data_IF_829892027872
#
_entry.id   IF_829892027872
#
_cell.length_a   1.000
_cell.length_b   1.000
_cell.length_c   1.000
_cell.angle_alpha   90.00
_cell.angle_beta   90.00
_cell.angle_gamma   90.00
#
_symmetry.space_group_name_H-M   'P 1'
#
loop_
_entity.id
_entity.type
_entity.pdbx_description
1 polymer ?
#
# COMPACT_ATOMS: atom_id res chain seq x y z
N UNK A 1 -16.80 1.26 -7.02
CA UNK A 1 -16.42 0.44 -6.07
C UNK A 1 -15.12 0.68 -5.14
N UNK A 2 -14.99 0.21 -3.83
CA UNK A 2 -13.93 0.65 -3.19
C UNK A 2 -13.98 0.44 -2.03
N UNK A 3 -12.60 0.38 -0.95
CA UNK A 3 -12.88 0.25 0.46
C UNK A 3 -11.86 0.81 1.16
N UNK A 4 -10.57 0.82 1.14
CA UNK A 4 -9.97 1.94 1.91
C UNK A 4 -9.61 3.53 1.39
N UNK A 5 -8.69 4.05 2.45
CA UNK A 5 -7.98 5.25 2.12
C UNK A 5 -7.63 5.16 0.50
N UNK A 6 -7.33 4.27 0.14
CA UNK A 6 -6.77 4.56 -1.84
C UNK A 6 -7.91 4.78 -2.39
N UNK A 7 -9.07 4.56 -2.37
CA UNK A 7 -9.85 4.65 -3.06
C UNK A 7 -10.58 6.13 -2.43
N UNK A 8 -10.65 6.90 -1.32
CA UNK A 8 -11.34 8.09 -1.33
C UNK A 8 -10.55 9.06 -1.64
N UNK A 9 -10.10 9.64 -2.17
CA UNK A 9 -9.54 10.16 -3.43
C UNK A 9 -10.34 10.61 -4.63
N UNK A 10 -10.79 8.96 -5.17
CA UNK A 10 -10.72 8.78 -6.34
C UNK A 10 -12.67 9.35 -6.45
N UNK A 11 -13.00 9.08 -5.07
CA UNK A 11 -14.49 8.77 -5.07
C UNK A 11 -14.40 10.39 -4.75
N UNK A 12 -14.02 11.30 -4.26
CA UNK A 12 -13.72 12.67 -3.64
C UNK A 12 -14.14 13.71 -5.14
N UNK A 13 -12.89 12.99 -5.78
CA UNK A 13 -12.64 14.03 -7.45
C UNK A 13 -13.86 13.23 -8.23
N UNK A 14 -14.55 11.87 -8.45
CA UNK A 14 -15.48 11.72 -9.27
C UNK A 14 -16.54 12.97 -8.85
N UNK A 15 -16.94 13.01 -7.24
CA UNK A 15 -18.26 14.01 -6.40
C UNK A 15 -17.89 15.25 -7.24
N UNK A 16 -16.59 15.61 -7.18
CA UNK A 16 -16.22 17.23 -7.48
C UNK A 16 -16.26 17.31 -9.27
N UNK A 17 -16.13 16.61 -9.61
CA UNK A 17 -16.11 16.47 -11.17
C UNK A 17 -17.40 16.61 -11.94
N UNK A 18 -18.51 16.73 -11.22
CA UNK A 18 -20.15 17.21 -12.05
C UNK A 18 -20.22 15.19 -12.35
N UNK A 19 -19.40 14.36 -12.49
CA UNK A 19 -19.83 12.77 -13.09
C UNK A 19 -21.10 12.58 -11.54
N UNK A 20 -22.41 11.97 -12.31
CA UNK A 20 -23.12 11.52 -11.66
C UNK A 20 -22.72 9.90 -10.96
N UNK A 21 -22.58 9.98 -9.38
CA UNK A 21 -22.01 8.67 -8.81
C UNK A 21 -23.35 7.89 -8.11
N UNK A 22 -23.80 7.09 -9.34
CA UNK A 22 -25.35 6.82 -8.82
C UNK A 22 -24.97 5.86 -7.68
N UNK A 23 -24.38 5.06 -7.29
CA UNK A 23 -24.17 4.68 -5.94
C UNK A 23 -22.97 4.32 -5.81
N UNK A 24 -22.16 3.84 -4.22
CA UNK A 24 -20.68 3.33 -4.48
C UNK A 24 -21.23 1.68 -3.41
N UNK A 25 -20.26 0.99 -3.59
CA UNK A 25 -20.32 -0.14 -3.15
C UNK A 25 -18.66 -0.77 -2.68
N UNK A 26 -18.76 -1.00 -1.35
CA UNK A 26 -17.95 -1.24 0.20
C UNK A 26 -17.89 -2.48 0.24
N UNK A 27 -16.68 -2.71 1.13
CA UNK A 27 -16.59 -4.03 2.06
C UNK A 27 -17.50 -3.72 3.27
N UNK A 28 -18.49 -4.70 3.85
CA UNK A 28 -19.20 -4.79 4.95
C UNK A 28 -18.54 -3.70 6.38
N UNK A 29 -19.35 -3.51 6.75
CA UNK A 29 -17.93 -2.83 8.19
C UNK A 29 -17.63 -3.82 9.06
N UNK A 30 -16.31 -3.15 9.71
CA UNK A 30 -15.72 -3.90 10.71
C UNK A 30 -15.56 -3.38 11.81
N UNK A 31 -15.43 -4.65 13.07
CA UNK A 31 -15.56 -4.32 14.08
C UNK A 31 -13.46 -3.42 14.62
N UNK A 32 -13.39 -2.31 14.68
CA UNK A 32 -12.10 -1.90 15.21
C UNK A 32 -11.47 -1.62 16.53
N UNK A 33 -10.38 -2.13 16.78
CA UNK A 33 -9.99 -1.41 18.44
C UNK A 33 -9.82 -2.46 19.54
N UNK A 34 -9.84 -1.85 20.29
CA UNK A 34 -9.92 -3.39 21.41
C UNK A 34 -11.76 -3.36 22.10
N UNK A 35 -12.37 -2.01 22.10
CA UNK A 35 -13.28 -2.05 22.32
C UNK A 35 -14.74 -2.57 21.14
N UNK A 36 -14.23 -3.22 19.94
CA UNK A 36 -15.25 -3.58 19.26
C UNK A 36 -15.71 -3.05 18.01
N UNK A 37 -15.85 -1.51 18.51
CA UNK A 37 -16.97 -0.29 17.96
C UNK A 37 -16.91 -0.94 16.47
N UNK A 38 -18.07 -0.75 15.40
CA UNK A 38 -18.12 -0.92 14.12
C UNK A 38 -17.41 0.30 13.32
N UNK A 39 -16.73 -0.18 12.64
CA UNK A 39 -16.44 1.37 11.86
C UNK A 39 -16.68 1.09 10.34
N UNK A 40 -16.88 2.12 9.92
CA UNK A 40 -17.58 2.46 8.21
C UNK A 40 -15.96 2.52 7.48
N UNK A 41 -15.94 1.74 6.28
CA UNK A 41 -14.81 1.78 5.68
C UNK A 41 -14.70 2.82 5.64
N UNK A 42 -13.72 4.06 5.25
CA UNK A 42 -13.78 4.81 4.64
C UNK A 42 -14.28 5.55 3.33
N UNK A 43 -14.11 4.88 2.55
CA UNK A 43 -15.54 5.36 1.29
C UNK A 43 -16.78 5.29 1.95
N UNK A 44 -17.29 4.62 2.54
CA UNK A 44 -18.52 4.84 3.14
C UNK A 44 -18.70 6.08 4.13
N UNK A 45 -17.55 6.55 4.59
CA UNK A 45 -18.10 7.57 5.30
C UNK A 45 -18.17 8.86 4.30
N UNK A 46 -17.43 8.79 3.35
CA UNK A 46 -17.39 9.78 2.38
C UNK A 46 -18.80 9.68 1.62
N UNK A 47 -19.58 8.55 1.02
CA UNK A 47 -20.36 8.70 0.65
C UNK A 47 -21.84 8.90 1.37
N UNK A 48 -21.95 8.65 2.84
CA UNK A 48 -22.55 8.78 3.05
C UNK A 48 -22.79 10.63 3.32
N UNK A 49 -21.82 11.09 3.64
CA UNK A 49 -21.54 12.20 3.87
C UNK A 49 -22.12 13.43 2.35
N UNK A 50 -21.82 12.90 1.56
CA UNK A 50 -22.03 13.09 -0.17
C UNK A 50 -23.71 13.16 -0.30
N UNK A 51 -24.70 11.89 0.48
CA UNK A 51 -25.84 11.50 0.42
C UNK A 51 -26.10 10.34 -0.68
N UNK A 52 -24.76 10.35 -1.16
CA UNK A 52 -24.50 8.86 -1.65
C UNK A 52 -24.68 7.56 -1.61
N UNK A 53 -26.12 6.77 -2.54
CA UNK A 53 -26.45 5.12 -1.15
C UNK A 53 -25.45 4.70 -1.67
N UNK A 54 -25.09 3.52 -0.78
CA UNK A 54 -24.28 3.24 -0.04
C UNK A 54 -24.16 1.41 -0.24
N UNK A 55 -23.81 0.66 -0.86
CA UNK A 55 -24.27 -0.81 -0.79
C UNK A 55 -23.02 -1.60 -0.37
N UNK A 56 -23.60 -2.60 0.72
CA UNK A 56 -21.81 -3.46 1.18
C UNK A 56 -22.06 -5.20 1.27
N UNK A 57 -22.50 -5.42 -0.05
CA UNK A 57 -22.41 -7.08 -0.31
C UNK A 57 -21.32 -7.57 0.27
N UNK A 58 -22.15 -8.71 1.13
CA UNK A 58 -20.82 -9.88 1.13
C UNK A 58 -19.57 -10.05 0.31
N UNK A 59 -21.02 -10.19 -0.91
CA UNK A 59 -20.34 -11.09 -2.26
C UNK A 59 -20.88 -10.26 -3.12
N UNK A 60 -19.93 -9.87 -4.17
CA UNK A 60 -20.10 -8.73 -5.35
C UNK A 60 -20.61 -9.65 -6.38
N UNK A 61 -20.61 -10.80 -6.59
CA UNK A 61 -21.23 -12.14 -7.21
C UNK A 61 -22.26 -12.43 -7.14
N UNK A 62 -23.24 -12.25 -6.14
CA UNK A 62 -24.28 -12.60 -5.57
C UNK A 62 -25.75 -12.00 -6.74
N UNK A 63 -26.29 -12.52 -7.46
CA UNK A 63 -27.31 -12.46 -8.33
C UNK A 63 -28.12 -11.72 -7.91
N UNK A 64 -28.47 -11.53 -7.01
CA UNK A 64 -29.49 -10.04 -6.72
C UNK A 64 -28.89 -8.79 -6.20
N UNK A 65 -27.41 -8.77 -6.16
CA UNK A 65 -26.39 -7.70 -6.60
C UNK A 65 -25.86 -7.17 -8.19
N UNK A 66 -25.73 -8.53 -8.65
CA UNK A 66 -25.19 -8.11 -9.96
C UNK A 66 -26.39 -7.18 -10.84
N UNK A 67 -27.61 -7.75 -10.51
CA UNK A 67 -29.00 -7.06 -10.56
C UNK A 67 -29.15 -6.30 -10.36
N UNK A 68 -29.01 -5.59 -9.04
CA UNK A 68 -28.82 -4.44 -8.63
C UNK A 68 -27.91 -3.15 -9.52
N UNK A 69 -26.61 -3.65 -9.85
CA UNK A 69 -25.78 -3.18 -10.13
C UNK A 69 -26.38 -3.04 -11.65
N UNK A 70 -26.87 -3.54 -12.54
CA UNK A 70 -27.57 -3.63 -13.83
C UNK A 70 -28.25 -2.35 -13.74
N UNK A 71 -29.32 -2.79 -12.74
CA UNK A 71 -30.53 -1.62 -12.68
C UNK A 71 -29.95 -0.42 -12.50
N UNK A 72 -29.22 0.09 -11.87
CA UNK A 72 -28.36 1.48 -11.45
C UNK A 72 -27.83 1.81 -13.14
N UNK A 73 -27.70 0.97 -14.26
CA UNK A 73 -27.17 1.39 -15.74
C UNK A 73 -26.22 2.39 -15.85
N UNK A 74 -24.93 2.04 -14.87
CA UNK A 74 -23.88 3.26 -14.90
C UNK A 74 -23.57 2.78 -16.71
N UNK A 75 -22.96 4.39 -16.80
CA UNK A 75 -22.19 4.01 -18.00
C UNK A 75 -20.60 3.37 -17.97
N UNK A 76 -20.45 3.52 -16.80
CA UNK A 76 -18.84 2.98 -16.27
C UNK A 76 -18.83 2.54 -14.62
N UNK A 77 -18.13 1.82 -14.61
CA UNK A 77 -17.77 1.06 -13.33
C UNK A 77 -16.53 1.63 -12.95
N UNK A 78 -16.26 2.01 -12.01
CA UNK A 78 -14.72 2.11 -11.32
C UNK A 78 -14.54 1.76 -10.45
N UNK A 79 -13.31 1.25 -10.19
CA UNK A 79 -13.03 -0.08 -9.05
C UNK A 79 -11.86 0.49 -8.44
N UNK A 80 -11.72 0.83 -7.18
CA UNK A 80 -10.00 1.24 -6.83
C UNK A 80 -10.46 0.69 -5.54
N UNK A 81 -9.56 -0.43 -5.42
CA UNK A 81 -9.21 -1.62 -4.07
C UNK A 81 -10.13 -2.02 -3.78
N UNK A 82 -11.28 -2.50 -4.24
CA UNK A 82 -12.26 -2.99 -3.75
C UNK A 82 -12.71 -4.20 -2.84
N UNK A 83 -11.23 -5.05 -2.85
CA UNK A 83 -10.89 -6.36 -2.58
C UNK A 83 -11.55 -7.71 -2.62
N UNK A 84 -12.77 -7.80 -3.90
CA UNK A 84 -13.20 -8.54 -3.81
C UNK A 84 -13.41 -8.81 -5.94
N UNK A 85 -13.47 -9.76 -6.29
CA UNK A 85 -13.28 -10.17 -7.63
C UNK A 85 -14.19 -10.24 -8.04
N UNK A 86 -14.18 -9.14 -9.45
CA UNK A 86 -15.14 -8.96 -10.10
C UNK A 86 -15.55 -10.10 -11.35
N UNK A 87 -16.66 -10.50 -11.05
CA UNK A 87 -17.55 -11.35 -12.36
C UNK A 87 -17.42 -10.92 -13.18
N UNK A 88 -17.13 -11.81 -14.40
CA UNK A 88 -17.48 -11.48 -15.68
C UNK A 88 -19.17 -10.23 -16.14
N UNK A 89 -19.82 -11.45 -15.08
CA UNK A 89 -21.72 -10.94 -15.49
C UNK A 89 -21.43 -9.07 -15.06
N UNK A 90 -20.43 -8.96 -14.10
CA UNK A 90 -20.73 -7.54 -13.43
C UNK A 90 -19.81 -6.39 -14.30
N UNK A 91 -18.80 -7.03 -15.09
CA UNK A 91 -17.60 -6.36 -16.31
C UNK A 91 -18.33 -5.92 -17.37
N UNK A 92 -19.49 -6.92 -17.72
CA UNK A 92 -19.58 -6.62 -19.10
C UNK A 92 -20.99 -5.45 -19.25
N UNK A 93 -21.61 -5.02 -17.76
CA UNK A 93 -23.19 -3.91 -17.58
C UNK A 93 -22.11 -3.08 -18.12
N UNK A 94 -21.77 -2.17 -18.11
CA UNK A 94 -21.02 -0.64 -18.62
C UNK A 94 -20.93 -0.97 -20.06
N UNK A 95 -21.36 0.52 -20.60
CA UNK A 95 -20.87 0.54 -21.84
C UNK A 95 -19.18 0.84 -22.12
N UNK A 96 -18.84 1.97 -21.02
CA UNK A 96 -17.54 2.08 -21.24
C UNK A 96 -16.78 1.01 -20.06
N UNK A 97 -17.43 0.00 -19.67
CA UNK A 97 -16.53 -1.26 -19.06
C UNK A 97 -16.56 -0.78 -17.38
N UNK A 98 -15.33 -1.39 -17.05
CA UNK A 98 -14.74 -1.72 -15.29
C UNK A 98 -13.49 -0.81 -15.66
N UNK A 99 -13.21 -0.16 -14.97
CA UNK A 99 -12.03 1.09 -14.81
C UNK A 99 -11.47 0.98 -13.30
N UNK A 100 -10.30 -0.01 -13.66
CA UNK A 100 -9.46 -0.33 -11.95
C UNK A 100 -8.49 0.88 -12.26
N UNK A 101 -8.07 1.88 -10.80
CA UNK A 101 -6.96 2.45 -10.35
C UNK A 101 -6.09 1.52 -9.62
N UNK A 102 -4.83 1.21 -10.86
CA UNK A 102 -4.44 0.40 -9.84
C UNK A 102 -2.68 1.46 -9.40
N UNK A 103 -2.16 1.05 -8.15
CA UNK A 103 -1.57 1.53 -7.17
C UNK A 103 0.14 1.05 -8.32
N UNK A 104 0.04 0.72 -9.30
CA UNK A 104 1.55 0.86 -10.04
C UNK A 104 1.92 1.11 -11.71
N UNK A 105 3.45 0.91 -11.93
CA UNK A 105 3.38 1.60 -13.37
C UNK A 105 3.26 -0.80 -14.12
N UNK A 106 2.06 -0.58 -14.07
CA UNK A 106 1.46 -1.89 -15.16
C UNK A 106 2.93 -1.88 -16.25
N UNK A 107 3.23 -3.54 -16.53
CA UNK A 107 2.51 -5.00 -15.94
C UNK A 107 3.82 -4.68 -14.83
N UNK A 108 4.17 -4.31 -13.88
CA UNK A 108 5.04 -3.94 -12.46
C UNK A 108 4.44 -4.45 -11.72
N UNK A 109 4.38 -5.36 -10.87
CA UNK A 109 3.15 -5.30 -9.56
C UNK A 109 2.00 -5.20 -9.17
N UNK A 110 1.46 -6.01 -10.56
CA UNK A 110 0.07 -6.59 -10.19
C UNK A 110 0.33 -7.02 -8.98
N UNK A 111 -0.95 -6.99 -8.63
CA UNK A 111 -1.37 -7.59 -7.26
C UNK A 111 -1.56 -6.91 -5.91
N UNK A 112 -1.57 -7.41 -4.85
CA UNK A 112 -2.63 -6.76 -3.65
C UNK A 112 -1.45 -5.63 -2.77
N UNK A 113 -0.58 -5.50 -3.22
CA UNK A 113 0.58 -4.66 -2.55
C UNK A 113 1.48 -4.16 -3.12
N UNK A 114 1.23 -3.65 -4.15
CA UNK A 114 2.41 -2.67 -5.66
C UNK A 114 2.86 -1.74 -4.81
N UNK A 115 2.18 -1.03 -3.88
CA UNK A 115 3.02 0.65 -3.27
C UNK A 115 3.97 0.12 -2.15
N UNK A 116 3.81 -1.22 -1.65
CA UNK A 116 5.10 -0.89 -0.58
C UNK A 116 6.04 -2.17 -1.07
N UNK A 117 5.82 -2.82 -1.98
CA UNK A 117 6.72 -3.73 -2.76
C UNK A 117 7.88 -2.59 -3.60
N UNK A 118 6.97 -1.76 -4.19
CA UNK A 118 8.25 -0.94 -4.90
C UNK A 118 9.23 -0.08 -4.06
N UNK A 119 8.64 0.20 -2.41
CA UNK A 119 9.41 0.69 -1.77
C UNK A 119 10.27 -0.32 -1.52
N UNK A 120 10.00 -1.64 -1.01
CA UNK A 120 10.93 -2.64 -0.54
C UNK A 120 12.07 -3.02 -1.69
N UNK A 121 11.57 -3.06 -3.06
CA UNK A 121 12.59 -3.92 -4.46
C UNK A 121 13.99 -2.79 -4.21
N UNK A 122 12.89 -1.09 -4.44
CA UNK A 122 14.28 -0.48 -4.14
C UNK A 122 13.92 0.69 -5.31
N UNK A 123 13.16 0.38 -6.10
CA UNK A 123 12.47 1.21 -6.91
C UNK A 123 12.80 2.95 -6.96
N UNK A 124 13.03 3.50 -8.11
CA UNK A 124 13.37 4.66 -8.34
C UNK A 124 12.56 5.46 -8.16
N UNK A 125 11.50 5.25 -8.91
CA UNK A 125 9.96 5.61 -9.46
C UNK A 125 8.99 4.58 -9.50
N UNK A 126 7.83 4.72 -8.50
CA UNK A 126 6.42 4.42 -9.29
C UNK A 126 5.18 4.83 -9.99
N UNK A 127 3.74 4.55 -9.78
CA UNK A 127 2.88 5.48 -10.67
C UNK A 127 1.45 4.50 -10.13
N UNK A 128 0.54 5.25 -11.03
CA UNK A 128 -0.88 4.90 -10.71
C UNK A 128 -0.63 4.43 -12.10
N UNK A 129 -1.39 3.12 -12.84
CA UNK A 129 -1.81 3.02 -14.04
C UNK A 129 -3.63 2.80 -13.76
N UNK A 130 -4.30 3.65 -14.55
CA UNK A 130 -6.08 3.06 -15.17
C UNK A 130 -6.00 1.59 -16.63
N UNK A 131 -6.82 0.78 -15.71
CA UNK A 131 -6.68 -0.25 -16.76
C UNK A 131 -8.38 -1.06 -16.81
N UNK A 132 -8.38 -1.08 -18.36
CA UNK A 132 -9.58 -2.10 -18.04
C UNK A 132 -10.19 -3.25 -17.89
N UNK A 133 -10.27 -3.46 -16.57
CA UNK A 133 -10.35 -4.99 -16.06
C UNK A 133 -11.08 -5.29 -17.19
N UNK A 134 -10.72 -6.94 -16.86
CA UNK A 134 -10.72 -8.54 -17.59
C UNK A 134 -11.30 -9.38 -16.04
N UNK A 135 -10.87 -10.43 -16.28
CA UNK A 135 -11.19 -12.14 -16.06
C UNK A 135 -10.18 -12.29 -15.04
N UNK A 136 -8.80 -11.51 -15.23
CA UNK A 136 -7.33 -11.92 -14.83
C UNK A 136 -7.43 -11.14 -13.58
N UNK A 137 -6.41 -11.28 -12.67
CA UNK A 137 -5.39 -10.49 -11.61
C UNK A 137 -4.61 -9.10 -11.92
N UNK A 138 -5.38 -7.83 -12.23
CA UNK A 138 -4.60 -7.10 -12.82
C UNK A 138 -3.76 -7.21 -14.09
N UNK A 139 -4.25 -7.78 -14.91
CA UNK A 139 -3.66 -8.59 -16.09
C UNK A 139 -4.57 -7.61 -17.49
N UNK A 140 -5.84 -6.75 -17.54
CA UNK A 140 -6.60 -6.04 -18.75
C UNK A 140 -5.64 -5.07 -18.69
N UNK A 141 -6.38 -4.41 -20.24
CA UNK A 141 -5.37 -3.66 -20.79
C UNK A 141 -5.37 -2.43 -20.22
N UNK A 142 -4.12 -1.69 -20.26
CA UNK A 142 -4.06 -0.52 -19.89
C UNK A 142 -3.91 0.12 -20.38
N UNK A 143 -5.06 1.54 -19.87
CA UNK A 143 -5.71 2.98 -20.38
C UNK A 143 -4.46 4.04 -20.48
N UNK A 144 -4.09 4.58 -19.48
CA UNK A 144 -3.51 5.85 -19.14
C UNK A 144 -2.57 5.03 -17.65
N UNK A 145 -1.37 6.28 -17.62
CA UNK A 145 0.07 5.94 -16.80
C UNK A 145 0.09 7.25 -16.17
N UNK A 146 0.39 7.36 -14.54
CA UNK A 146 1.36 8.79 -14.61
C UNK A 146 2.48 7.84 -13.63
N UNK A 147 4.09 8.75 -13.71
CA UNK A 147 4.68 8.42 -13.34
C UNK A 147 5.30 9.61 -11.63
N UNK A 148 5.57 8.87 -10.43
CA UNK A 148 5.64 9.47 -9.44
C UNK A 148 7.33 8.87 -9.39
N UNK A 149 7.70 10.26 -8.77
CA UNK A 149 9.58 9.34 -8.55
C UNK A 149 9.31 9.06 -7.34
N UNK A 150 10.08 8.48 -6.08
CA UNK A 150 10.76 7.60 -5.11
C UNK A 150 11.61 8.71 -4.80
N UNK A 151 11.45 9.38 -3.43
CA UNK A 151 12.15 10.26 -2.57
C UNK A 151 13.32 8.95 -1.39
N UNK A 152 14.59 9.57 -1.36
CA UNK A 152 15.58 8.62 -0.78
C UNK A 152 14.94 8.30 0.59
N UNK A 153 13.69 8.59 0.69
CA UNK A 153 13.60 7.72 2.47
C UNK A 153 11.69 8.00 2.69
N UNK A 154 11.69 7.81 1.13
CA UNK A 154 9.90 7.20 0.84
C UNK A 154 9.76 5.93 1.69
N UNK A 155 8.43 6.49 2.04
CA UNK A 155 7.70 5.09 2.87
C UNK A 155 6.79 4.60 2.13
N UNK A 156 6.05 2.92 2.68
CA UNK A 156 4.68 3.00 2.27
C UNK A 156 4.10 3.65 2.56
N UNK A 157 3.69 4.36 3.35
CA UNK A 157 2.86 5.34 3.34
C UNK A 157 2.75 6.46 3.11
N UNK A 158 4.03 7.33 2.44
CA UNK A 158 4.32 8.36 2.34
C UNK A 158 4.05 8.37 0.45
N UNK A 159 4.63 7.22 -0.25
CA UNK A 159 3.83 6.79 -1.34
C UNK A 159 3.12 6.61 -1.53
N UNK A 160 1.86 5.94 -0.58
CA UNK A 160 0.45 5.77 -0.57
C UNK A 160 -0.60 7.03 -1.13
N UNK A 161 -0.13 8.04 -0.01
CA UNK A 161 -0.95 9.26 -0.39
C UNK A 161 -0.19 10.25 -1.60
N UNK A 162 0.50 9.67 -1.92
CA UNK A 162 1.19 10.35 -3.42
C UNK A 162 0.64 9.86 -4.90
N UNK A 163 0.64 8.40 -4.33
CA UNK A 163 -0.19 7.35 -5.48
C UNK A 163 -2.29 7.99 -5.50
N UNK A 164 -2.10 7.64 -4.41
CA UNK A 164 -3.90 8.12 -3.85
C UNK A 164 -4.63 9.14 -4.80
N UNK A 165 -3.54 10.77 -4.51
CA UNK A 165 -3.72 11.79 -5.05
C UNK A 165 -3.74 11.95 -6.55
N UNK A 166 -2.43 10.99 -7.46
CA UNK A 166 -2.01 10.52 -8.64
C UNK A 166 -2.88 10.17 -9.23
N UNK A 167 -3.85 9.09 -8.55
CA UNK A 167 -4.60 8.03 -9.07
C UNK A 167 -6.07 9.04 -9.34
N UNK A 168 -6.33 9.40 -8.21
CA UNK A 168 -7.69 10.70 -8.64
C UNK A 168 -7.71 11.17 -10.01
N UNK A 169 -6.49 12.16 -9.92
CA UNK A 169 -6.56 13.01 -10.96
C UNK A 169 -6.62 12.26 -12.54
N UNK A 170 -5.54 10.84 -12.56
CA UNK A 170 -5.79 10.50 -14.16
C UNK A 170 -6.58 9.36 -13.98
N UNK A 171 -7.63 8.97 -12.52
CA UNK A 171 -9.22 8.79 -13.26
C UNK A 171 -9.87 9.27 -14.02
N UNK A 172 -9.91 10.68 -13.33
CA UNK A 172 -10.72 11.87 -14.40
C UNK A 172 -10.13 12.24 -15.70
N UNK A 173 -9.05 11.96 -16.13
CA UNK A 173 -8.57 12.02 -17.21
C UNK A 173 -8.80 10.91 -18.40
N UNK A 174 -8.57 9.75 -17.66
CA UNK A 174 -9.07 8.33 -18.37
C UNK A 174 -11.08 8.25 -18.43
N UNK A 175 -11.36 9.24 -17.82
CA UNK A 175 -12.83 9.23 -17.81
C UNK A 175 -12.95 10.07 -19.17
N UNK A 176 -12.66 11.17 -19.16
CA UNK A 176 -12.69 12.01 -20.46
C UNK A 176 -12.16 11.33 -21.62
N UNK A 177 -11.12 10.82 -21.76
CA UNK A 177 -10.34 10.22 -22.93
C UNK A 177 -11.49 8.78 -23.21
N UNK A 178 -11.97 8.33 -21.98
CA UNK A 178 -12.99 7.38 -22.84
C UNK A 178 -14.32 7.57 -23.57
N UNK A 179 -14.85 8.75 -23.25
CA UNK A 179 -15.61 9.32 -23.17
C UNK A 179 -15.67 10.18 -24.92
N UNK A 180 -14.47 10.64 -24.86
CA UNK A 180 -13.86 11.41 -26.15
C UNK A 180 -13.89 10.44 -27.06
N UNK A 181 -13.17 8.80 -26.78
CA UNK A 181 -12.86 8.01 -27.58
C UNK A 181 -11.65 7.92 -27.91
N UNK A 182 -10.78 8.86 -27.32
CA UNK A 182 -9.21 9.13 -27.43
C UNK A 182 -8.18 8.37 -26.80
N UNK A 183 -8.70 7.66 -25.73
CA UNK A 183 -7.87 6.49 -25.53
C UNK A 183 -7.59 5.09 -26.12
N UNK A 184 -6.61 4.61 -26.39
CA UNK A 184 -6.48 3.38 -26.93
C UNK A 184 -5.60 2.25 -26.37
N UNK A 185 -6.31 1.48 -25.91
CA UNK A 185 -6.09 0.66 -24.67
C UNK A 185 -4.56 -0.22 -25.20
N UNK A 186 -3.80 -0.42 -24.15
CA UNK A 186 -2.64 -1.17 -24.39
C UNK A 186 -2.61 -2.54 -23.85
N UNK A 187 -2.24 -3.92 -24.43
CA UNK A 187 -2.05 -4.86 -24.08
C UNK A 187 -0.70 -4.70 -23.01
N UNK A 188 -0.74 -5.42 -21.57
CA UNK A 188 0.26 -5.56 -21.14
C UNK A 188 1.47 -6.35 -21.11
N UNK A 189 1.20 -7.65 -21.68
CA UNK A 189 2.05 -8.08 -21.80
C UNK A 189 2.30 -9.11 -20.67
N UNK A 190 3.53 -9.80 -20.72
CA UNK A 190 4.36 -10.72 -19.35
C UNK A 190 4.61 -9.51 -18.66
N UNK A 191 4.66 -9.48 -17.00
CA UNK A 191 5.16 -8.74 -15.70
C UNK A 191 6.64 -9.00 -15.51
N UNK A 192 7.66 -7.63 -15.21
CA UNK A 192 8.62 -8.06 -15.61
C UNK A 192 8.84 -8.35 -13.81
N UNK A 193 8.04 -8.15 -12.64
CA UNK A 193 8.50 -8.40 -11.50
C UNK A 193 6.99 -9.86 -11.10
N UNK A 194 7.52 -10.19 -10.08
CA UNK A 194 6.76 -11.02 -9.16
C UNK A 194 5.13 -10.39 -8.72
N UNK A 195 4.45 -11.34 -8.75
CA UNK A 195 3.37 -10.61 -8.43
C UNK A 195 3.06 -10.16 -6.86
N UNK A 196 2.35 -9.11 -6.61
CA UNK A 196 2.76 -8.36 -5.48
C UNK A 196 1.74 -8.95 -4.56
N UNK A 197 2.58 -9.50 -3.99
CA UNK A 197 1.85 -10.31 -2.53
C UNK A 197 1.02 -9.67 -1.53
N UNK A 198 -0.15 -9.84 -0.95
CA UNK A 198 -0.59 -8.99 0.17
C UNK A 198 -0.14 -9.07 1.69
N UNK A 199 0.37 -8.03 1.84
CA UNK A 199 0.87 -8.04 3.74
C UNK A 199 0.77 -8.75 4.25
N UNK A 200 1.54 -9.38 5.06
CA UNK A 200 1.22 -10.02 6.29
C UNK A 200 1.70 -9.52 7.58
N UNK A 201 1.30 -9.75 8.50
CA UNK A 201 2.46 -9.06 9.93
C UNK A 201 3.99 -9.99 9.96
N UNK A 202 3.82 -11.41 9.75
CA UNK A 202 5.10 -11.80 9.60
C UNK A 202 6.56 -11.95 8.76
N UNK A 203 5.51 -11.23 7.78
CA UNK A 203 7.03 -10.08 6.67
C UNK A 203 7.53 -9.21 7.24
N UNK A 204 7.11 -9.01 8.51
CA UNK A 204 7.08 -7.52 9.32
C UNK A 204 8.84 -8.04 9.74
N UNK A 205 9.07 -9.32 10.53
CA UNK A 205 9.88 -9.95 11.08
C UNK A 205 11.60 -9.59 10.68
N UNK A 206 12.61 -8.97 11.05
CA UNK A 206 13.29 -8.25 9.93
C UNK A 206 14.32 -10.11 10.43
N UNK A 207 15.12 -10.14 8.59
CA UNK A 207 16.30 -11.28 8.78
C UNK A 207 17.40 -10.47 8.86
N UNK A 208 17.88 -10.27 10.36
CA UNK A 208 19.22 -9.90 10.13
C UNK A 208 20.21 -10.42 8.89
N UNK A 209 19.95 -11.29 8.23
CA UNK A 209 21.02 -11.95 7.08
C UNK A 209 21.10 -11.38 6.14
N UNK A 210 20.20 -10.59 5.71
CA UNK A 210 19.81 -9.64 4.41
C UNK A 210 20.76 -8.24 4.87
N UNK A 211 20.85 -8.11 3.67
CA UNK A 211 21.99 -6.57 3.57
C UNK A 211 21.33 -5.38 4.52
N UNK A 212 21.87 -4.63 5.10
CA UNK A 212 21.44 -3.45 5.61
C UNK A 212 20.73 -2.16 4.43
N UNK A 213 21.05 -2.67 2.89
CA UNK A 213 20.16 -1.66 2.19
C UNK A 213 19.02 -2.39 2.07
N UNK A 214 18.48 -3.99 2.13
CA UNK A 214 17.43 -4.45 1.92
C UNK A 214 16.32 -3.90 3.34
N UNK A 215 16.86 -4.28 4.68
CA UNK A 215 16.54 -4.25 6.09
C UNK A 215 16.06 -3.39 5.90
N UNK A 216 16.93 -2.09 5.17
CA UNK A 216 16.65 -0.37 5.41
C UNK A 216 15.20 0.04 4.50
N UNK A 217 14.95 -0.81 3.14
CA UNK A 217 14.16 -0.51 2.55
C UNK A 217 13.01 -1.50 3.13
N UNK A 218 12.70 -2.75 3.95
CA UNK A 218 11.94 -3.29 4.14
C UNK A 218 11.27 -1.89 5.33
N UNK A 219 12.12 -1.48 5.90
CA UNK A 219 11.72 -0.85 7.11
C UNK A 219 10.77 0.55 6.10
N UNK A 220 11.77 1.02 5.29
CA UNK A 220 10.38 1.90 4.78
C UNK A 220 9.21 1.27 4.18
N UNK A 221 9.14 0.17 2.79
CA UNK A 221 8.61 -0.56 3.00
C UNK A 221 6.95 -0.46 3.84
N UNK A 222 7.21 -1.35 4.08
CA UNK A 222 6.26 -1.14 5.28
C UNK A 222 5.98 -0.62 6.69
N UNK A 223 6.66 0.57 6.55
CA UNK A 223 5.64 1.93 6.97
C UNK A 223 4.95 2.66 6.97
N UNK A 224 3.68 2.76 7.30
CA UNK A 224 2.91 1.96 9.01
C UNK A 224 2.62 0.82 9.21
N UNK A 225 2.76 -0.10 8.06
CA UNK A 225 1.94 -0.88 8.54
C UNK A 225 2.63 -2.23 7.65
N UNK A 226 2.91 -3.26 7.73
CA UNK A 226 2.78 -4.33 8.80
C UNK A 226 3.80 -3.72 10.13
N UNK A 227 4.51 -2.82 10.07
CA UNK A 227 5.94 -2.37 9.92
C UNK A 227 7.00 -3.31 10.43
N UNK A 228 8.17 -3.27 10.12
CA UNK A 228 9.73 -4.12 10.20
C UNK A 228 9.89 -4.59 11.90
N UNK A 229 9.63 -5.44 12.11
CA UNK A 229 9.92 -5.47 14.12
C UNK A 229 11.31 -6.56 13.91
N UNK A 230 11.79 -6.48 15.11
CA UNK A 230 12.73 -7.76 15.85
C UNK A 230 12.24 -8.23 16.86
N UNK A 231 13.38 -8.65 18.11
CA UNK A 231 13.04 -9.23 19.37
C UNK A 231 14.04 -8.52 20.27
N UNK A 232 13.27 -7.81 21.20
CA UNK A 232 14.79 -7.54 22.36
C UNK A 232 14.10 -8.21 23.45
N UNK A 233 14.94 -9.00 24.24
CA UNK A 233 14.52 -10.22 25.57
C UNK A 233 13.20 -10.50 25.44
N UNK A 234 13.10 -10.95 24.58
CA UNK A 234 11.65 -11.85 24.03
C UNK A 234 10.38 -11.13 23.63
N UNK A 235 10.37 -9.48 23.48
CA UNK A 235 9.34 -8.65 23.73
C UNK A 235 9.84 -8.06 22.31
N UNK A 236 8.35 -7.71 21.19
CA UNK A 236 8.00 -7.07 20.35
C UNK A 236 8.96 -5.54 20.18
N UNK A 237 10.64 -5.30 19.18
CA UNK A 237 10.62 -3.95 18.96
C UNK A 237 10.76 -3.93 17.41
N UNK A 238 9.89 -2.65 17.50
CA UNK A 238 9.85 -2.19 15.87
C UNK A 238 10.76 -1.14 15.63
N UNK A 239 11.19 -1.68 14.25
CA UNK A 239 12.22 -0.38 14.01
C UNK A 239 11.17 0.16 13.19
N UNK A 240 11.09 1.79 13.38
CA UNK A 240 10.76 2.52 12.40
C UNK A 240 11.28 3.63 11.24
N UNK A 241 12.87 3.65 11.75
CA UNK A 241 13.66 4.65 11.31
C UNK A 241 14.88 4.13 10.99
N UNK A 242 15.91 3.85 9.92
CA UNK A 242 17.20 3.31 10.00
C UNK A 242 17.99 3.84 8.86
N UNK A 243 19.20 4.55 9.25
CA UNK A 243 20.14 4.68 8.51
C UNK A 243 21.28 3.54 7.50
N UNK A 244 21.29 3.32 6.38
CA UNK A 244 22.21 2.61 6.32
C UNK A 244 23.87 3.26 6.23
N UNK A 245 25.00 2.39 7.00
CA UNK A 245 25.96 3.37 7.15
C UNK A 245 26.87 2.79 5.55
N UNK A 246 28.32 3.45 5.48
CA UNK A 246 29.06 3.34 4.38
C UNK A 246 29.70 2.36 5.18
N UNK A 247 30.91 1.47 4.11
CA UNK A 247 31.49 0.68 4.52
C UNK A 247 32.98 1.36 5.44
N UNK A 248 33.05 2.41 5.19
CA UNK A 248 34.27 2.97 5.91
C UNK A 248 33.45 3.28 7.26
N UNK A 249 32.52 3.23 7.42
CA UNK A 249 31.53 3.73 8.88
C UNK A 249 31.18 1.85 9.53
N UNK A 250 31.20 1.41 8.91
CA UNK A 250 30.81 -0.32 9.38
C UNK A 250 31.92 -1.12 9.78
N UNK A 251 33.39 -0.72 9.61
CA UNK A 251 34.47 -1.70 10.12
C UNK A 251 34.19 -2.84 9.43
N UNK A 252 35.02 -4.14 10.49
CA UNK A 252 35.10 -5.36 10.26
C UNK A 252 33.73 -5.84 10.41
N UNK A 253 33.89 -7.16 9.56
CA UNK A 253 32.52 -7.99 9.40
C UNK A 253 32.05 -8.61 10.74
N UNK A 254 30.98 -8.45 10.90
CA UNK A 254 30.41 -8.36 12.39
C UNK A 254 28.75 -9.54 12.17
N UNK A 255 28.74 -10.31 13.27
CA UNK A 255 27.26 -11.24 13.72
C UNK A 255 25.93 -10.60 13.08
N UNK A 256 25.36 -10.65 12.32
CA UNK A 256 23.86 -10.41 12.10
C UNK A 256 23.43 -10.12 13.24
N UNK A 257 22.98 -9.12 13.42
CA UNK A 257 21.37 -8.59 14.73
C UNK A 257 22.61 -8.29 15.78
N UNK A 258 23.96 -8.34 16.09
CA UNK A 258 24.76 -8.23 16.95
C UNK A 258 25.04 -6.60 16.61
N UNK A 259 24.58 -5.81 18.38
CA UNK A 259 24.79 -4.84 18.60
C UNK A 259 25.65 -4.16 18.09
N UNK A 260 26.57 -3.18 17.90
CA UNK A 260 28.06 -3.21 17.86
C UNK A 260 28.24 -1.62 18.91
N UNK A 261 27.16 -1.21 18.92
CA UNK A 261 27.26 0.25 19.76
C UNK A 261 26.13 0.73 20.26
N UNK A 262 25.50 1.26 21.16
CA UNK A 262 24.36 1.79 21.82
C UNK A 262 24.31 3.24 22.28
N UNK A 263 24.74 4.58 21.25
CA UNK A 263 25.28 5.64 21.59
C UNK A 263 24.87 6.69 21.17
N UNK A 264 24.46 7.76 21.87
CA UNK A 264 24.14 9.51 21.92
C UNK A 264 22.17 8.63 21.17
N UNK A 265 22.14 9.13 19.50
CA UNK A 265 20.97 9.12 18.80
C UNK A 265 20.74 7.97 17.92
N UNK A 266 21.29 6.69 18.20
CA UNK A 266 21.53 5.55 17.55
C UNK A 266 21.88 4.26 18.31
N UNK A 267 21.70 3.57 17.74
CA UNK A 267 21.61 2.01 17.71
C UNK A 267 22.17 1.61 16.94
N UNK A 268 23.15 0.98 16.58
CA UNK A 268 24.04 0.30 15.41
C UNK A 268 23.62 -1.22 15.63
N UNK A 269 23.58 -1.86 14.85
CA UNK A 269 22.90 -3.37 14.58
C UNK A 269 23.96 -3.85 13.49
N UNK A 270 24.79 -4.79 13.15
CA UNK A 270 25.07 -5.49 12.26
C UNK A 270 24.15 -6.48 11.42
N UNK A 271 24.43 -6.56 10.02
CA UNK A 271 23.62 -7.26 9.45
C UNK A 271 24.35 -8.29 8.42
N UNK A 272 23.56 -8.58 7.56
CA UNK A 272 24.85 -9.50 6.29
C UNK A 272 25.31 -9.40 6.02
N UNK A 273 25.54 -7.87 5.45
CA UNK A 273 26.64 -7.41 5.30
C UNK A 273 25.85 -5.74 5.27
N UNK A 274 26.97 -4.78 6.23
CA UNK A 274 26.76 -3.52 6.52
C UNK A 274 26.32 -3.07 7.41
N UNK A 275 25.70 -2.38 8.15
CA UNK A 275 25.95 -1.67 9.50
C UNK A 275 24.49 -1.12 9.16
N UNK A 276 23.42 -1.18 10.09
CA UNK A 276 22.23 0.04 10.13
C UNK A 276 22.02 0.22 11.47
N UNK A 277 21.92 1.40 11.46
CA UNK A 277 21.87 2.72 12.10
C UNK A 277 20.47 2.96 12.50
N UNK A 278 19.91 2.47 13.57
CA UNK A 278 18.29 2.45 13.85
C UNK A 278 18.46 3.90 14.85
N UNK A 279 17.28 4.96 14.35
CA UNK A 279 17.00 6.42 14.89
C UNK A 279 15.92 6.30 15.48
N UNK A 280 14.39 5.65 14.82
CA UNK A 280 12.82 5.27 15.43
C UNK A 280 12.73 4.04 15.72
N UNK A 281 12.25 4.02 16.56
CA UNK A 281 11.88 2.56 17.24
C UNK A 281 10.58 2.46 18.56
N UNK A 282 10.06 1.29 18.90
CA UNK A 282 9.09 1.49 19.77
C UNK A 282 9.16 -0.06 20.37
N UNK A 283 9.35 0.02 21.36
CA UNK A 283 9.52 -1.26 22.40
C UNK A 283 8.25 -2.06 22.83
N UNK A 284 7.56 -3.09 22.87
CA UNK A 284 5.88 -3.96 22.94
C UNK A 284 5.38 -3.08 24.32
N UNK A 285 4.04 -2.47 24.16
CA UNK A 285 3.74 -1.78 24.83
C UNK A 285 4.27 -0.01 25.13
N UNK A 286 5.34 0.54 24.31
CA UNK A 286 5.22 1.41 24.90
C UNK A 286 5.61 2.49 23.47
N UNK A 287 5.22 3.50 23.78
CA UNK A 287 5.20 4.64 22.34
C UNK A 287 6.41 4.44 21.49
N UNK A 288 6.12 5.13 20.23
CA UNK A 288 7.17 4.95 19.45
C UNK A 288 8.37 6.21 19.68
N UNK A 289 9.18 6.24 19.72
CA UNK A 289 10.14 7.38 20.14
C UNK A 289 11.99 7.31 19.70
N UNK A 290 12.56 7.92 19.66
CA UNK A 290 13.90 8.30 18.84
C UNK A 290 14.89 7.15 19.46
N UNK A 291 15.70 6.89 19.40
CA UNK A 291 16.65 6.34 19.97
C UNK A 291 17.63 6.77 21.23
N UNK A 292 17.59 8.11 21.03
CA UNK A 292 18.25 8.78 22.67
C UNK A 292 17.45 8.54 23.78
N UNK A 293 15.98 8.80 23.10
CA UNK A 293 14.88 8.22 24.59
C UNK A 293 14.93 6.89 25.20
N UNK A 294 15.25 6.15 24.02
CA UNK A 294 15.00 4.78 24.33
C UNK A 294 16.05 4.36 25.48
N UNK A 295 17.14 4.74 24.44
CA UNK A 295 18.43 4.40 25.68
C UNK A 295 18.78 5.14 26.94
N UNK A 296 18.01 6.02 27.73
CA UNK A 296 17.96 6.57 28.90
C UNK A 296 17.04 5.62 29.56
N UNK A 297 15.95 4.55 29.05
CA UNK A 297 15.39 3.51 29.99
C UNK A 297 15.81 2.29 29.62
N UNK A 298 16.72 2.17 28.77
CA UNK A 298 17.05 0.71 28.15
C UNK A 298 18.25 0.66 27.99
N UNK A 299 18.68 -0.30 29.09
CA UNK A 299 20.38 -0.46 28.76
C UNK A 299 20.86 -1.51 27.93
N UNK A 300 21.29 -0.96 26.58
CA UNK A 300 21.97 -2.08 25.90
C UNK A 300 23.23 -2.39 25.95
N UNK A 301 23.99 -3.56 25.49
CA UNK A 301 25.32 -3.60 25.39
C UNK A 301 26.11 -4.14 24.41
N UNK A 302 26.75 -3.70 24.29
CA UNK A 302 27.76 -4.60 22.89
C UNK A 302 27.47 -6.10 22.84
N UNK A 303 27.74 -6.64 21.62
CA UNK A 303 27.57 -7.87 22.04
C UNK A 303 26.04 -8.58 21.97
N UNK A 304 24.84 -7.97 22.39
CA UNK A 304 23.71 -8.46 22.54
C UNK A 304 22.99 -8.76 20.83
N UNK A 305 22.75 -9.98 21.02
CA UNK A 305 21.67 -10.28 19.27
C UNK A 305 20.25 -9.47 19.41
N UNK A 306 19.68 -8.89 18.59
CA UNK A 306 18.26 -8.93 18.38
C UNK A 306 17.72 -10.22 17.47
#
# INVERSE_FOLDING_TARGET
MGTPDFAVDALKALIASGHEVAAVFTQPDKPKGRGKAMQFPPVKEVAVEAGIPVYQPRRIREPEVVEQIRNLKPDVLVVVAFGQIIPQEILDIAPYGCVNVHGSLLPKYRGAAPIQWAVIDGERESGVTTMQMDAGLDTGDMLLKTVVPLEKKETGGSLFDKLSAAGAKLLLETLEGLEARTIIPQEQGESPTPYAKMLTKDMGLIDWNKTAVEIERLIRGLNPWPSAFTKLNGKTLKIWEADVLTEEEAGKKVLPGMILKAEKDRLFVGTGEGVLAVRMLQLEGKKRMDTAAFLRGCHLEKGMIL
#
